data_IF_709637578214
#
_entry.id   IF_709637578214
#
_cell.length_a   1.000
_cell.length_b   1.000
_cell.length_c   1.000
_cell.angle_alpha   90.00
_cell.angle_beta   90.00
_cell.angle_gamma   90.00
#
_symmetry.space_group_name_H-M   'P 1'
#
loop_
_entity.id
_entity.type
_entity.pdbx_description
1 polymer ?
2 non-polymer ?
3 non-polymer ?
4 water ?
#
# COMPACT_ATOMS: atom_id res chain seq x y z
N UNK A 1 10.51 -8.94 -13.21
CA UNK A 1 9.91 -10.11 -12.61
C UNK A 1 8.40 -10.00 -12.37
N UNK A 2 7.70 -11.13 -12.43
CA UNK A 2 6.33 -11.14 -11.99
C UNK A 2 6.29 -11.49 -10.51
N UNK A 3 5.52 -10.73 -9.74
CA UNK A 3 5.45 -10.91 -8.30
C UNK A 3 3.99 -11.17 -7.89
N UNK A 4 3.75 -12.37 -7.37
CA UNK A 4 2.45 -12.71 -6.78
C UNK A 4 2.38 -12.17 -5.33
N UNK A 5 1.18 -12.14 -4.77
CA UNK A 5 0.95 -11.36 -3.57
C UNK A 5 0.60 -12.18 -2.34
N UNK A 6 0.94 -13.46 -2.37
CA UNK A 6 0.78 -14.38 -1.22
C UNK A 6 1.70 -14.01 -0.07
N UNK A 7 2.85 -13.42 -0.38
CA UNK A 7 3.67 -12.80 0.66
C UNK A 7 3.76 -11.31 0.39
N UNK A 8 4.27 -10.55 1.36
CA UNK A 8 4.68 -9.14 1.15
C UNK A 8 5.63 -9.00 -0.02
N UNK A 9 5.34 -8.08 -0.98
CA UNK A 9 6.27 -7.85 -2.10
C UNK A 9 7.53 -7.05 -1.70
N UNK A 10 8.44 -7.73 -1.01
CA UNK A 10 9.66 -7.09 -0.46
C UNK A 10 10.79 -7.25 -1.45
N UNK A 11 11.46 -6.16 -1.79
CA UNK A 11 12.58 -6.23 -2.71
C UNK A 11 13.82 -5.64 -2.08
N UNK A 12 14.97 -5.99 -2.62
CA UNK A 12 16.22 -5.42 -2.18
C UNK A 12 16.53 -4.09 -2.92
N UNK A 13 16.84 -3.05 -2.14
CA UNK A 13 17.20 -1.73 -2.68
C UNK A 13 18.61 -1.36 -2.27
N UNK A 14 19.23 -0.51 -3.08
CA UNK A 14 20.45 0.10 -2.71
C UNK A 14 20.23 1.59 -2.80
N UNK A 15 20.44 2.26 -1.67
CA UNK A 15 20.22 3.69 -1.53
C UNK A 15 21.29 4.28 -0.60
N UNK A 16 21.93 5.35 -1.06
CA UNK A 16 23.00 6.00 -0.30
C UNK A 16 24.13 5.09 0.14
N UNK A 17 24.53 4.16 -0.74
CA UNK A 17 25.59 3.19 -0.45
C UNK A 17 25.16 2.00 0.40
N UNK A 18 23.92 2.01 0.90
CA UNK A 18 23.39 0.95 1.81
C UNK A 18 22.32 0.07 1.19
N UNK A 19 22.23 -1.15 1.71
CA UNK A 19 21.30 -2.17 1.21
C UNK A 19 20.16 -2.27 2.18
N UNK A 20 18.94 -2.23 1.67
CA UNK A 20 17.75 -2.36 2.50
C UNK A 20 16.70 -3.21 1.81
N UNK A 21 15.74 -3.69 2.60
CA UNK A 21 14.53 -4.32 2.06
C UNK A 21 13.37 -3.36 2.13
N UNK A 22 12.58 -3.32 1.06
CA UNK A 22 11.47 -2.38 0.97
C UNK A 22 10.25 -3.01 0.32
N UNK A 23 9.10 -2.48 0.68
CA UNK A 23 7.83 -3.01 0.23
C UNK A 23 7.44 -2.29 -1.05
N UNK A 24 7.16 -3.05 -2.10
CA UNK A 24 6.62 -2.45 -3.33
C UNK A 24 5.15 -2.13 -3.07
N UNK A 25 4.80 -0.85 -3.07
CA UNK A 25 3.56 -0.44 -2.45
C UNK A 25 2.72 0.42 -3.39
N UNK A 26 1.76 -0.21 -4.07
CA UNK A 26 0.86 0.50 -4.98
C UNK A 26 -0.12 1.47 -4.27
N UNK A 27 -0.34 1.28 -2.97
CA UNK A 27 -1.22 2.15 -2.20
C UNK A 27 -0.49 3.31 -1.53
N UNK A 28 0.78 3.51 -1.90
CA UNK A 28 1.60 4.65 -1.42
C UNK A 28 1.96 5.57 -2.60
N UNK A 29 1.56 6.84 -2.49
CA UNK A 29 1.91 7.90 -3.46
C UNK A 29 3.40 8.15 -3.45
N UNK A 30 3.96 8.16 -2.23
CA UNK A 30 5.37 8.48 -1.98
C UNK A 30 6.19 7.31 -1.38
N UNK A 31 7.50 7.54 -1.30
CA UNK A 31 8.48 6.54 -0.86
C UNK A 31 8.95 6.93 0.52
N UNK A 32 8.78 6.04 1.49
CA UNK A 32 9.17 6.33 2.86
C UNK A 32 10.15 5.33 3.41
N UNK A 33 11.30 5.82 3.83
CA UNK A 33 12.29 4.95 4.44
C UNK A 33 12.53 5.24 5.89
N UNK A 34 12.78 4.16 6.63
CA UNK A 34 13.26 4.16 8.02
C UNK A 34 14.31 5.23 8.26
N UNK A 35 14.56 5.56 9.52
CA UNK A 35 15.67 6.45 9.84
C UNK A 35 16.97 5.91 9.19
N UNK A 36 17.56 6.73 8.33
CA UNK A 36 18.77 6.31 7.65
C UNK A 36 19.64 7.49 7.31
N UNK A 37 20.93 7.18 7.14
CA UNK A 37 21.97 8.13 6.81
C UNK A 37 21.92 8.53 5.34
N UNK A 38 21.35 9.71 5.06
CA UNK A 38 21.31 10.25 3.70
C UNK A 38 22.04 11.58 3.58
N UNK A 39 22.81 11.74 2.49
CA UNK A 39 23.48 13.00 2.19
C UNK A 39 22.55 14.02 1.53
N UNK A 40 22.79 15.30 1.81
CA UNK A 40 22.12 16.40 1.10
C UNK A 40 21.27 17.32 1.97
N UNK A 41 20.54 18.23 1.30
CA UNK A 41 19.60 19.14 1.98
C UNK A 41 18.17 18.58 2.00
N UNK A 42 17.34 19.07 2.92
CA UNK A 42 15.93 18.63 3.04
C UNK A 42 14.91 19.72 3.37
N UNK A 43 13.64 19.32 3.37
CA UNK A 43 12.52 20.14 3.82
C UNK A 43 11.62 19.30 4.73
N UNK A 44 11.33 19.78 5.96
CA UNK A 44 10.33 19.13 6.82
C UNK A 44 8.98 18.91 6.12
N UNK A 45 8.40 17.73 6.34
CA UNK A 45 7.13 17.34 5.72
C UNK A 45 6.46 16.30 6.61
N UNK A 46 5.15 16.14 6.45
CA UNK A 46 4.35 15.20 7.24
C UNK A 46 3.76 14.17 6.29
N UNK A 47 4.03 12.89 6.52
CA UNK A 47 3.33 11.85 5.75
C UNK A 47 2.12 11.38 6.54
N UNK A 48 1.04 11.06 5.83
CA UNK A 48 -0.22 10.69 6.47
C UNK A 48 -0.74 9.33 6.06
N UNK A 49 -0.78 8.40 7.00
CA UNK A 49 -1.25 7.06 6.70
C UNK A 49 -2.52 6.70 7.42
N UNK A 50 -2.72 5.40 7.58
CA UNK A 50 -3.72 4.86 8.49
C UNK A 50 -3.27 5.11 9.94
N UNK A 51 -4.12 5.80 10.69
CA UNK A 51 -3.83 6.09 12.08
C UNK A 51 -3.16 7.42 12.35
N UNK A 52 -2.88 8.20 11.31
CA UNK A 52 -2.35 9.55 11.51
C UNK A 52 -1.09 9.93 10.75
N UNK A 53 -0.30 10.82 11.35
CA UNK A 53 0.78 11.48 10.65
C UNK A 53 2.17 11.23 11.26
N UNK A 54 3.19 11.05 10.41
CA UNK A 54 4.59 11.11 10.88
C UNK A 54 5.37 12.30 10.30
N UNK A 55 6.16 12.96 11.14
CA UNK A 55 7.07 13.97 10.62
C UNK A 55 8.19 13.25 9.87
N UNK A 56 8.40 13.67 8.62
CA UNK A 56 9.49 13.14 7.81
C UNK A 56 10.44 14.23 7.30
N UNK A 57 11.60 13.81 6.82
CA UNK A 57 12.51 14.70 6.08
C UNK A 57 12.34 14.35 4.61
N UNK A 58 12.16 15.37 3.77
CA UNK A 58 12.04 15.16 2.34
C UNK A 58 13.32 15.51 1.56
N UNK A 59 13.95 14.48 0.98
CA UNK A 59 15.09 14.63 0.06
C UNK A 59 14.64 14.46 -1.39
N UNK A 60 15.02 15.39 -2.26
CA UNK A 60 14.70 15.30 -3.68
C UNK A 60 15.84 14.74 -4.52
N UNK A 61 15.47 14.20 -5.67
CA UNK A 61 16.39 13.53 -6.61
C UNK A 61 17.45 12.57 -6.00
N UNK A 62 16.97 11.64 -5.20
CA UNK A 62 17.83 10.63 -4.58
C UNK A 62 17.84 9.43 -5.49
N UNK A 63 19.04 8.93 -5.78
CA UNK A 63 19.19 7.68 -6.53
C UNK A 63 18.88 6.44 -5.68
N UNK A 64 18.07 5.54 -6.24
CA UNK A 64 17.74 4.24 -5.63
C UNK A 64 17.80 3.12 -6.68
N UNK A 65 18.36 1.98 -6.31
CA UNK A 65 18.28 0.79 -7.15
C UNK A 65 17.34 -0.22 -6.53
N UNK A 66 16.23 -0.48 -7.22
CA UNK A 66 15.14 -1.33 -6.72
C UNK A 66 15.16 -2.58 -7.56
N UNK A 67 15.50 -3.71 -6.96
CA UNK A 67 15.65 -4.98 -7.67
C UNK A 67 16.45 -4.78 -8.98
N UNK A 68 17.49 -3.92 -8.94
CA UNK A 68 18.41 -3.75 -10.08
C UNK A 68 17.95 -2.78 -11.19
N UNK A 69 16.95 -1.96 -10.88
CA UNK A 69 16.48 -0.94 -11.79
C UNK A 69 16.70 0.38 -11.08
N UNK A 70 17.43 1.28 -11.74
CA UNK A 70 17.69 2.59 -11.19
C UNK A 70 16.47 3.52 -11.34
N UNK A 71 16.24 4.33 -10.32
CA UNK A 71 15.24 5.39 -10.31
C UNK A 71 15.83 6.59 -9.53
N UNK A 72 15.48 7.80 -9.94
CA UNK A 72 15.86 9.00 -9.20
C UNK A 72 14.57 9.73 -8.78
N UNK A 73 14.46 10.05 -7.51
CA UNK A 73 13.32 10.83 -7.09
C UNK A 73 13.35 11.22 -5.64
N UNK A 74 12.19 11.69 -5.21
CA UNK A 74 11.92 12.07 -3.85
C UNK A 74 11.82 10.85 -2.96
N UNK A 75 12.54 10.95 -1.84
CA UNK A 75 12.53 9.98 -0.78
C UNK A 75 12.22 10.70 0.56
N UNK A 76 11.24 10.17 1.30
CA UNK A 76 10.93 10.62 2.65
C UNK A 76 11.64 9.76 3.68
N UNK A 77 12.16 10.37 4.74
CA UNK A 77 12.88 9.61 5.77
C UNK A 77 12.28 9.92 7.14
N UNK A 78 11.88 8.90 7.87
CA UNK A 78 11.27 9.12 9.18
C UNK A 78 10.89 7.82 9.87
N UNK A 79 10.06 7.91 10.92
CA UNK A 79 9.80 6.73 11.75
C UNK A 79 8.66 5.85 11.21
N UNK A 80 8.81 5.36 9.98
CA UNK A 80 7.94 4.33 9.41
C UNK A 80 8.30 2.91 9.93
N UNK A 81 7.29 2.07 10.26
CA UNK A 81 7.58 0.66 10.67
C UNK A 81 8.24 -0.25 9.60
N UNK A 82 8.12 0.14 8.33
CA UNK A 82 8.59 -0.66 7.21
C UNK A 82 9.02 0.30 6.10
N UNK A 83 10.07 -0.06 5.37
CA UNK A 83 10.46 0.69 4.18
C UNK A 83 9.44 0.51 3.04
N UNK A 84 9.02 1.63 2.47
CA UNK A 84 7.96 1.67 1.47
C UNK A 84 8.47 2.31 0.17
N UNK A 85 8.43 1.58 -0.95
CA UNK A 85 8.63 2.19 -2.28
C UNK A 85 7.28 2.55 -2.88
N UNK A 86 7.02 3.85 -3.06
CA UNK A 86 5.72 4.36 -3.52
C UNK A 86 5.68 4.59 -5.01
N UNK A 87 4.54 5.06 -5.52
CA UNK A 87 4.28 5.09 -6.96
C UNK A 87 5.20 6.09 -7.73
N UNK A 88 5.68 7.11 -7.04
CA UNK A 88 6.70 8.01 -7.61
C UNK A 88 7.93 7.29 -8.17
N UNK A 89 8.28 6.14 -7.60
CA UNK A 89 9.43 5.36 -8.07
C UNK A 89 9.01 4.13 -8.84
N UNK A 90 7.85 3.56 -8.50
CA UNK A 90 7.34 2.37 -9.16
C UNK A 90 7.09 2.63 -10.65
N UNK A 91 6.67 3.84 -10.98
CA UNK A 91 6.42 4.21 -12.37
C UNK A 91 7.73 4.18 -13.15
N UNK A 92 8.85 4.51 -12.47
CA UNK A 92 10.18 4.65 -13.11
C UNK A 92 10.86 3.35 -13.44
N UNK A 93 10.50 2.29 -12.71
CA UNK A 93 11.02 0.97 -12.98
C UNK A 93 10.05 0.16 -13.86
N UNK A 94 8.98 0.81 -14.32
CA UNK A 94 8.05 0.17 -15.26
C UNK A 94 7.07 -0.79 -14.60
N UNK A 95 6.79 -0.56 -13.31
CA UNK A 95 5.97 -1.46 -12.52
C UNK A 95 4.47 -1.31 -12.80
N UNK A 96 3.81 -2.44 -13.08
CA UNK A 96 2.35 -2.50 -13.30
C UNK A 96 1.61 -3.49 -12.37
N UNK A 97 0.32 -3.28 -12.19
CA UNK A 97 -0.56 -4.30 -11.60
C UNK A 97 -1.25 -5.04 -12.75
N UNK A 98 -1.53 -6.33 -12.56
CA UNK A 98 -2.06 -7.16 -13.62
C UNK A 98 -3.00 -8.18 -13.00
N UNK A 99 -4.23 -8.25 -13.50
CA UNK A 99 -5.20 -9.27 -13.10
C UNK A 99 -6.22 -9.56 -14.21
N UNK B 1 -7.12 -6.70 -16.31
CA UNK B 1 -6.52 -5.52 -16.91
C UNK B 1 -5.09 -5.25 -16.43
N UNK B 2 -4.29 -4.57 -17.25
CA UNK B 2 -3.02 -4.08 -16.75
C UNK B 2 -3.18 -2.64 -16.27
N UNK B 3 -2.62 -2.35 -15.11
CA UNK B 3 -2.78 -1.05 -14.48
C UNK B 3 -1.40 -0.43 -14.22
N UNK B 4 -1.12 0.67 -14.90
CA UNK B 4 0.06 1.48 -14.62
C UNK B 4 -0.19 2.35 -13.38
N UNK B 5 0.88 2.93 -12.82
CA UNK B 5 0.81 3.52 -11.50
C UNK B 5 1.07 5.03 -11.48
N UNK B 6 0.83 5.69 -12.61
CA UNK B 6 0.93 7.16 -12.69
C UNK B 6 -0.20 7.81 -11.92
N UNK B 7 -1.33 7.11 -11.80
CA UNK B 7 -2.37 7.54 -10.86
C UNK B 7 -2.60 6.48 -9.77
N UNK B 8 -3.34 6.82 -8.72
CA UNK B 8 -3.81 5.79 -7.74
C UNK B 8 -4.58 4.68 -8.44
N UNK B 9 -4.21 3.40 -8.16
CA UNK B 9 -4.95 2.27 -8.75
C UNK B 9 -6.31 2.03 -8.05
N UNK B 10 -7.27 2.88 -8.40
CA UNK B 10 -8.60 2.86 -7.80
C UNK B 10 -9.51 2.02 -8.67
N UNK B 11 -10.20 1.05 -8.07
CA UNK B 11 -11.16 0.24 -8.79
C UNK B 11 -12.56 0.36 -8.17
N UNK B 12 -13.57 -0.03 -8.94
CA UNK B 12 -14.93 -0.10 -8.44
C UNK B 12 -15.17 -1.49 -7.80
N UNK B 13 -15.71 -1.48 -6.58
CA UNK B 13 -16.08 -2.69 -5.86
C UNK B 13 -17.58 -2.69 -5.57
N UNK B 14 -18.15 -3.90 -5.47
CA UNK B 14 -19.47 -4.08 -4.96
C UNK B 14 -19.38 -4.94 -3.71
N UNK B 15 -19.82 -4.38 -2.58
CA UNK B 15 -19.76 -5.04 -1.29
C UNK B 15 -21.02 -4.72 -0.50
N UNK B 16 -21.68 -5.75 0.00
CA UNK B 16 -22.90 -5.57 0.80
C UNK B 16 -24.00 -4.80 0.10
N UNK B 17 -24.19 -5.09 -1.18
CA UNK B 17 -25.15 -4.40 -2.06
C UNK B 17 -24.79 -2.99 -2.48
N UNK B 18 -23.68 -2.46 -1.95
CA UNK B 18 -23.20 -1.07 -2.25
C UNK B 18 -21.99 -0.98 -3.18
N UNK B 19 -21.91 0.15 -3.88
CA UNK B 19 -20.81 0.44 -4.80
C UNK B 19 -19.82 1.38 -4.16
N UNK B 20 -18.55 1.03 -4.23
CA UNK B 20 -17.52 1.91 -3.68
C UNK B 20 -16.31 1.92 -4.58
N UNK B 21 -15.41 2.85 -4.30
CA UNK B 21 -14.12 2.89 -4.96
C UNK B 21 -13.06 2.55 -3.92
N UNK B 22 -12.10 1.71 -4.29
CA UNK B 22 -11.05 1.26 -3.40
C UNK B 22 -9.70 1.18 -4.10
N UNK B 23 -8.66 1.28 -3.30
CA UNK B 23 -7.29 1.30 -3.75
C UNK B 23 -6.77 -0.13 -3.77
N UNK B 24 -6.24 -0.57 -4.92
CA UNK B 24 -5.55 -1.85 -4.97
C UNK B 24 -4.17 -1.66 -4.32
N UNK B 25 -3.94 -2.33 -3.21
CA UNK B 25 -2.86 -1.91 -2.34
C UNK B 25 -1.98 -3.09 -1.97
N UNK B 26 -0.86 -3.22 -2.70
CA UNK B 26 0.12 -4.29 -2.49
C UNK B 26 0.85 -4.16 -1.14
N UNK B 27 0.88 -2.96 -0.56
CA UNK B 27 1.52 -2.74 0.73
C UNK B 27 0.59 -2.90 1.92
N UNK B 28 -0.57 -3.51 1.69
CA UNK B 28 -1.57 -3.80 2.72
C UNK B 28 -1.79 -5.31 2.81
N UNK B 29 -1.59 -5.87 4.00
CA UNK B 29 -1.84 -7.28 4.28
C UNK B 29 -3.32 -7.59 4.21
N UNK B 30 -4.10 -6.66 4.80
CA UNK B 30 -5.55 -6.74 4.93
C UNK B 30 -6.32 -5.67 4.16
N UNK B 31 -7.64 -5.87 4.11
CA UNK B 31 -8.57 -5.01 3.38
C UNK B 31 -9.30 -4.17 4.40
N UNK B 32 -9.27 -2.84 4.24
CA UNK B 32 -9.93 -1.91 5.18
C UNK B 32 -10.90 -0.96 4.50
N UNK B 33 -12.15 -1.00 4.91
CA UNK B 33 -13.14 -0.11 4.33
C UNK B 33 -13.63 0.92 5.32
N UNK B 34 -13.89 2.12 4.78
CA UNK B 34 -14.53 3.22 5.48
C UNK B 34 -15.77 2.74 6.25
N UNK B 35 -16.28 3.57 7.16
CA UNK B 35 -17.50 3.19 7.89
C UNK B 35 -18.61 2.84 6.89
N UNK B 36 -19.10 1.61 6.99
CA UNK B 36 -20.15 1.19 6.10
C UNK B 36 -21.04 0.16 6.76
N UNK B 37 -22.23 0.07 6.19
CA UNK B 37 -23.28 -0.83 6.61
C UNK B 37 -22.98 -2.26 6.13
N UNK B 38 -22.50 -3.09 7.05
CA UNK B 38 -22.28 -4.50 6.77
C UNK B 38 -23.11 -5.39 7.67
N UNK B 39 -23.70 -6.46 7.08
CA UNK B 39 -24.42 -7.45 7.87
C UNK B 39 -23.50 -8.49 8.51
N UNK B 40 -23.90 -8.99 9.68
CA UNK B 40 -23.24 -10.13 10.32
C UNK B 40 -22.62 -9.87 11.68
N UNK B 41 -21.87 -10.87 12.17
CA UNK B 41 -21.14 -10.79 13.44
C UNK B 41 -19.68 -10.32 13.23
N UNK B 42 -19.07 -9.76 14.28
CA UNK B 42 -17.69 -9.28 14.21
C UNK B 42 -16.86 -9.48 15.48
N UNK B 43 -15.57 -9.14 15.37
CA UNK B 43 -14.63 -9.13 16.49
C UNK B 43 -13.78 -7.84 16.43
N UNK B 44 -13.76 -7.04 17.52
CA UNK B 44 -12.87 -5.88 17.65
C UNK B 44 -11.40 -6.19 17.31
N UNK B 45 -10.78 -5.30 16.55
CA UNK B 45 -9.40 -5.47 16.11
C UNK B 45 -8.77 -4.10 15.87
N UNK B 46 -7.44 -4.05 15.85
CA UNK B 46 -6.68 -2.81 15.64
C UNK B 46 -5.89 -2.94 14.36
N UNK B 47 -6.05 -2.03 13.41
CA UNK B 47 -5.14 -2.03 12.26
C UNK B 47 -4.03 -1.00 12.47
N UNK B 48 -2.82 -1.34 12.05
CA UNK B 48 -1.67 -0.47 12.27
C UNK B 48 -1.02 0.03 11.00
N UNK B 49 -1.08 1.33 10.78
CA UNK B 49 -0.47 1.93 9.60
C UNK B 49 0.73 2.78 9.93
N UNK B 50 1.00 3.75 9.06
CA UNK B 50 2.14 4.65 9.21
C UNK B 50 2.03 5.62 10.41
N UNK B 51 0.82 6.10 10.71
CA UNK B 51 0.62 7.06 11.81
C UNK B 51 0.23 6.49 13.18
N UNK B 52 0.25 5.17 13.31
CA UNK B 52 -0.30 4.51 14.48
C UNK B 52 -1.47 3.61 14.15
N UNK B 53 -2.43 3.53 15.07
CA UNK B 53 -3.42 2.46 15.07
C UNK B 53 -4.88 2.94 15.01
N UNK B 54 -5.68 2.29 14.16
CA UNK B 54 -7.15 2.49 14.20
C UNK B 54 -7.91 1.26 14.72
N UNK B 55 -8.89 1.50 15.58
CA UNK B 55 -9.82 0.43 15.95
C UNK B 55 -10.75 0.13 14.76
N UNK B 56 -10.79 -1.14 14.37
CA UNK B 56 -11.71 -1.61 13.34
C UNK B 56 -12.64 -2.74 13.81
N UNK B 57 -13.63 -3.07 12.98
CA UNK B 57 -14.49 -4.23 13.21
C UNK B 57 -14.10 -5.23 12.15
N UNK B 58 -13.80 -6.46 12.57
CA UNK B 58 -13.43 -7.50 11.65
C UNK B 58 -14.61 -8.40 11.28
N UNK B 59 -14.91 -8.49 9.98
CA UNK B 59 -15.92 -9.40 9.43
C UNK B 59 -15.24 -10.46 8.56
N UNK B 60 -15.58 -11.72 8.81
CA UNK B 60 -15.05 -12.83 8.02
C UNK B 60 -15.98 -13.25 6.91
N UNK B 61 -15.40 -13.90 5.91
CA UNK B 61 -16.15 -14.48 4.78
C UNK B 61 -17.13 -13.50 4.13
N UNK B 62 -16.66 -12.30 3.85
CA UNK B 62 -17.48 -11.28 3.18
C UNK B 62 -17.18 -11.28 1.69
N UNK B 63 -18.24 -11.39 0.89
CA UNK B 63 -18.14 -11.28 -0.55
C UNK B 63 -17.91 -9.85 -1.05
N UNK B 64 -16.86 -9.68 -1.85
CA UNK B 64 -16.57 -8.44 -2.57
C UNK B 64 -16.40 -8.75 -4.07
N UNK B 65 -16.88 -7.86 -4.92
CA UNK B 65 -16.59 -7.98 -6.32
C UNK B 65 -15.74 -6.77 -6.74
N UNK B 66 -14.48 -7.04 -7.12
CA UNK B 66 -13.45 -6.02 -7.37
C UNK B 66 -13.18 -6.05 -8.84
N UNK B 67 -13.52 -4.96 -9.52
CA UNK B 67 -13.44 -4.87 -10.98
C UNK B 67 -14.08 -6.10 -11.69
N UNK B 68 -15.16 -6.65 -11.12
CA UNK B 68 -15.88 -7.79 -11.71
C UNK B 68 -15.34 -9.20 -11.41
N UNK B 69 -14.48 -9.30 -10.40
CA UNK B 69 -13.91 -10.58 -9.99
C UNK B 69 -14.37 -10.75 -8.57
N UNK B 70 -15.11 -11.81 -8.32
CA UNK B 70 -15.56 -12.11 -6.99
C UNK B 70 -14.41 -12.63 -6.11
N UNK B 71 -14.41 -12.21 -4.84
CA UNK B 71 -13.52 -12.73 -3.82
C UNK B 71 -14.29 -12.81 -2.50
N UNK B 72 -13.95 -13.77 -1.65
CA UNK B 72 -14.53 -13.86 -0.32
C UNK B 72 -13.41 -13.85 0.72
N UNK B 73 -13.58 -13.05 1.76
CA UNK B 73 -12.60 -13.00 2.81
C UNK B 73 -12.90 -11.99 3.89
N UNK B 74 -11.88 -11.76 4.70
CA UNK B 74 -11.90 -10.80 5.79
C UNK B 74 -11.84 -9.38 5.28
N UNK B 75 -12.86 -8.62 5.71
CA UNK B 75 -12.92 -7.19 5.58
C UNK B 75 -12.89 -6.56 6.98
N UNK B 76 -12.08 -5.50 7.12
CA UNK B 76 -12.00 -4.67 8.31
C UNK B 76 -12.77 -3.38 8.04
N UNK B 77 -13.51 -2.87 9.02
CA UNK B 77 -14.33 -1.67 8.81
C UNK B 77 -13.99 -0.64 9.88
N UNK B 78 -13.67 0.57 9.47
CA UNK B 78 -13.33 1.61 10.43
C UNK B 78 -12.89 2.93 9.82
N UNK B 79 -12.27 3.79 10.64
CA UNK B 79 -11.95 5.20 10.29
C UNK B 79 -10.71 5.41 9.39
N UNK B 80 -10.57 4.61 8.33
CA UNK B 80 -9.57 4.83 7.29
C UNK B 80 -9.94 6.00 6.35
N UNK B 81 -8.94 6.80 5.89
CA UNK B 81 -9.28 7.86 4.92
C UNK B 81 -9.59 7.36 3.48
N UNK B 82 -9.13 6.15 3.16
CA UNK B 82 -9.23 5.56 1.83
C UNK B 82 -9.71 4.11 2.01
N UNK B 83 -10.60 3.64 1.13
CA UNK B 83 -10.89 2.20 1.03
C UNK B 83 -9.68 1.44 0.44
N UNK B 84 -9.23 0.40 1.14
CA UNK B 84 -8.01 -0.33 0.79
C UNK B 84 -8.32 -1.80 0.48
N UNK B 85 -7.93 -2.31 -0.70
CA UNK B 85 -8.03 -3.77 -0.99
C UNK B 85 -6.64 -4.35 -0.79
N UNK B 86 -6.50 -5.24 0.18
CA UNK B 86 -5.22 -5.79 0.61
C UNK B 86 -4.95 -7.13 -0.03
N UNK B 87 -3.77 -7.70 0.24
CA UNK B 87 -3.29 -8.88 -0.47
C UNK B 87 -4.17 -10.11 -0.22
N UNK B 88 -4.83 -10.14 0.93
CA UNK B 88 -5.82 -11.19 1.22
C UNK B 88 -6.91 -11.36 0.15
N UNK B 89 -7.31 -10.25 -0.49
CA UNK B 89 -8.27 -10.31 -1.58
C UNK B 89 -7.55 -10.27 -2.92
N UNK B 90 -6.47 -9.52 -3.00
CA UNK B 90 -5.73 -9.36 -4.27
C UNK B 90 -5.25 -10.69 -4.86
N UNK B 91 -4.88 -11.63 -4.00
CA UNK B 91 -4.49 -12.99 -4.43
C UNK B 91 -5.65 -13.77 -5.03
N UNK B 92 -6.88 -13.51 -4.55
CA UNK B 92 -8.09 -14.22 -5.03
C UNK B 92 -8.53 -13.84 -6.43
N UNK B 93 -8.25 -12.60 -6.84
CA UNK B 93 -8.55 -12.13 -8.20
C UNK B 93 -7.34 -12.26 -9.12
N UNK B 94 -6.31 -12.96 -8.64
CA UNK B 94 -5.11 -13.24 -9.43
C UNK B 94 -4.24 -12.02 -9.75
N UNK B 95 -4.19 -11.07 -8.82
CA UNK B 95 -3.43 -9.84 -9.02
C UNK B 95 -1.91 -10.05 -8.84
N UNK B 96 -1.12 -9.55 -9.79
CA UNK B 96 0.36 -9.55 -9.70
C UNK B 96 1.01 -8.16 -9.92
N UNK B 97 2.21 -7.97 -9.37
CA UNK B 97 3.09 -6.86 -9.75
C UNK B 97 4.03 -7.33 -10.85
N UNK B 98 4.33 -6.45 -11.80
CA UNK B 98 5.18 -6.82 -12.93
C UNK B 98 6.08 -5.65 -13.31
N UNK B 99 7.39 -5.90 -13.41
CA UNK B 99 8.36 -4.89 -13.85
C UNK B 99 9.60 -5.46 -14.58
X LIG C 1 15.06 -7.99 -5.56
X LIG D 1 -0.38 -4.32 9.14
X LIG D 1 -1.49 -2.21 8.36
X LIG D 1 -1.26 -2.68 6.99
X LIG D 1 -0.66 -3.83 6.69
X LIG D 1 -0.25 -4.60 7.71
X LIG D 1 -3.06 3.96 2.71
X LIG D 1 -3.23 4.94 1.72
X LIG D 1 -3.92 6.12 2.01
X LIG D 1 -4.46 6.33 3.28
X LIG D 1 -4.30 5.34 4.26
X LIG D 1 -3.59 4.17 3.99
X LIG D 1 -0.50 -4.19 5.55
X LIG D 1 -1.73 -1.77 5.94
X LIG D 1 -0.90 -0.51 5.93
X LIG D 1 0.12 -0.55 5.06
X LIG D 1 1.06 0.56 4.90
X LIG D 1 -3.23 -1.48 6.09
X LIG D 1 -3.78 -0.63 4.94
X LIG D 1 -4.06 -2.76 6.21
X LIG D 1 -1.13 0.43 6.70
X LIG D 1 2.36 -0.19 9.11
X LIG D 1 2.64 -1.53 9.35
X LIG D 1 2.86 -2.37 8.26
X LIG D 1 2.78 -1.88 6.96
X LIG D 1 2.49 -0.53 6.72
X LIG D 1 2.28 0.31 7.81
X LIG D 1 2.43 -0.01 5.29
X LIG D 1 1.07 0.97 3.43
X LIG D 1 -0.29 1.22 2.78
X LIG D 1 -0.98 2.53 3.15
X LIG D 1 -0.10 3.64 2.77
X LIG D 1 0.48 4.39 3.73
X LIG D 1 1.39 5.53 3.35
X LIG D 1 1.38 5.81 1.95
X LIG D 1 1.58 7.09 1.49
X LIG D 1 -0.09 1.21 1.38
X LIG D 1 -2.30 2.69 2.39
X LIG D 1 0.31 4.17 4.92
X LIG D 1 2.87 7.63 1.49
X LIG D 1 3.09 8.92 1.04
X LIG D 1 2.02 9.69 0.56
X LIG D 1 0.73 9.16 0.55
X LIG D 1 0.51 7.86 1.02
X LIG D 1 -0.91 7.35 0.99
X LIG D 1 4.05 6.83 1.99
X LIG D 1 -1.62 -3.45 9.25
X LIG E 1 -12.84 -1.24 -12.22
#
# INVERSE_FOLDING_TARGET
>A
PQITLWQRPLVTIKIGGQLKEALLDTGADDTVLEEMSLPGRWKPKMAGGIGGFVKVRQYDQILIEICGHKAIGTVLVGPTPVNIIGRNLLTQIGCTLNF
>B
PQITLWQRPLVTIKIGGQLKEALLDTGADDTVLEEMSLPGRWKPKMAGGIGGFVKVRQYDQILIEICGHKAIGTVLVGPTPVNIIGRNLLTQIGCTLNF
>C hetero
1 BME S2
>D hetero
1 AB1 C1 C2 N1 C3 N2 C4 C5 C6 C7 C8 C9 O1 C10 C11 N3 C12 C13 C14 C15 O2 C16 C17 C18 C19 C20 C21 C22 C23 C24 C25 N4 C26 C27 O3 C28 O4 C29 O5 C30 C31 C32 C33 C34 C35 C36 C37
>E hetero
1 BME S2
#
